data_IF_408715594375
#
_entry.id   IF_408715594375
#
_cell.length_a   1.000
_cell.length_b   1.000
_cell.length_c   1.000
_cell.angle_alpha   90.00
_cell.angle_beta   90.00
_cell.angle_gamma   90.00
#
_symmetry.space_group_name_H-M   'P 1'
#
loop_
_entity.id
_entity.type
_entity.pdbx_description
1 polymer ?
#
# COMPACT_ATOMS: atom_id res chain seq x y z
N UNK A 1 32.40 23.05 -2.83
CA UNK A 1 30.71 23.76 -2.11
C UNK A 1 30.12 23.32 -3.71
N UNK A 2 28.91 22.58 -3.87
CA UNK A 2 28.35 22.78 -4.99
C UNK A 2 26.97 24.08 -5.24
N UNK A 3 27.65 24.36 -5.98
CA UNK A 3 26.67 25.52 -6.63
C UNK A 3 25.65 25.28 -7.10
N UNK A 4 24.58 25.57 -6.09
CA UNK A 4 23.18 25.44 -6.33
C UNK A 4 22.86 26.43 -7.90
N UNK A 5 22.76 26.17 -8.57
CA UNK A 5 22.12 26.97 -9.95
C UNK A 5 21.29 27.35 -10.32
N UNK A 6 19.89 26.53 -9.63
CA UNK A 6 18.35 26.42 -9.77
C UNK A 6 17.83 25.44 -9.03
N UNK A 7 16.64 25.81 -9.07
CA UNK A 7 16.33 25.22 -8.28
C UNK A 7 15.55 23.76 -7.98
N UNK A 8 15.92 22.66 -9.25
CA UNK A 8 15.86 21.54 -9.23
C UNK A 8 16.92 21.01 -8.72
N UNK A 9 18.61 21.98 -8.64
CA UNK A 9 19.42 21.13 -8.33
C UNK A 9 19.41 21.38 -6.52
N UNK A 10 18.26 22.52 -5.92
CA UNK A 10 18.26 22.54 -4.23
C UNK A 10 17.48 21.51 -4.15
N UNK A 11 16.48 21.18 -4.92
CA UNK A 11 15.54 19.77 -4.62
C UNK A 11 15.97 18.60 -4.44
N UNK A 12 16.94 18.00 -5.07
CA UNK A 12 17.66 17.27 -5.58
C UNK A 12 18.69 17.01 -4.70
N UNK A 13 19.31 17.87 -3.91
CA UNK A 13 20.00 18.33 -3.02
C UNK A 13 19.49 17.82 -1.43
N UNK A 14 18.56 18.52 -1.51
CA UNK A 14 17.60 18.84 -0.64
C UNK A 14 17.15 17.37 -0.27
N UNK A 15 16.34 16.74 -1.46
CA UNK A 15 16.05 15.16 -1.29
C UNK A 15 17.19 14.23 -0.69
N UNK A 16 18.44 14.45 -1.59
CA UNK A 16 19.54 13.70 -0.83
C UNK A 16 20.05 13.68 0.99
N UNK A 17 20.00 15.23 1.23
CA UNK A 17 20.49 15.48 2.64
C UNK A 17 19.18 15.30 3.43
N UNK A 18 18.13 15.12 3.05
CA UNK A 18 17.12 15.20 4.59
C UNK A 18 16.10 14.47 4.28
N UNK A 19 15.96 13.57 3.06
CA UNK A 19 15.38 12.42 2.60
C UNK A 19 16.05 11.23 2.60
N UNK A 20 15.58 10.23 3.87
CA UNK A 20 16.32 8.91 3.84
C UNK A 20 15.31 8.61 2.48
N UNK A 21 15.76 8.25 1.62
CA UNK A 21 14.93 6.97 0.63
C UNK A 21 15.12 5.72 1.19
N UNK A 22 14.20 5.31 1.33
CA UNK A 22 13.95 3.80 1.82
C UNK A 22 13.88 2.82 0.76
N UNK A 23 15.13 2.33 0.90
CA UNK A 23 14.80 0.71 -0.08
C UNK A 23 13.89 0.39 -0.58
N UNK A 24 14.08 0.12 -2.11
CA UNK A 24 12.66 -0.71 -2.54
C UNK A 24 12.60 -1.67 -2.10
N UNK A 25 13.90 -2.65 -1.81
CA UNK A 25 13.82 -4.01 -0.97
C UNK A 25 13.28 -4.14 0.19
N UNK A 26 13.07 -2.94 1.65
CA UNK A 26 13.01 -2.59 2.95
C UNK A 26 11.32 -2.47 2.29
N UNK A 27 10.77 -1.33 1.37
CA UNK A 27 9.68 -1.72 1.37
C UNK A 27 8.67 -2.56 0.75
N UNK A 28 9.60 -3.71 -0.02
CA UNK A 28 9.09 -5.09 -0.34
C UNK A 28 8.76 -5.47 0.64
N UNK A 29 9.93 -5.74 1.93
CA UNK A 29 9.76 -6.44 3.14
C UNK A 29 8.89 -6.14 3.95
N UNK A 30 8.60 -4.60 3.90
CA UNK A 30 7.18 -4.28 5.12
C UNK A 30 6.18 -4.13 4.35
N UNK A 31 5.70 -4.30 2.81
CA UNK A 31 5.27 -4.38 2.38
C UNK A 31 4.68 -6.05 2.50
N UNK A 32 5.34 -7.00 2.54
CA UNK A 32 5.02 -9.04 2.59
C UNK A 32 4.66 -9.14 3.82
N UNK A 33 5.89 -8.27 5.00
CA UNK A 33 5.18 -8.46 6.62
C UNK A 33 3.76 -8.03 7.01
N UNK A 34 3.49 -6.63 6.35
CA UNK A 34 2.29 -6.46 6.40
C UNK A 34 0.61 -7.41 6.59
N UNK A 35 0.49 -7.50 7.64
CA UNK A 35 -0.87 -8.89 7.85
C UNK A 35 -1.49 -7.89 8.60
N UNK A 36 -2.75 -8.12 8.59
CA UNK A 36 -4.30 -8.02 9.33
C UNK A 36 -3.68 -8.44 10.93
N UNK A 37 -4.05 -7.15 11.88
CA UNK A 37 -3.41 -7.71 13.48
C UNK A 37 -4.60 -8.40 13.80
N UNK A 38 -4.69 -9.08 14.96
CA UNK A 38 -6.22 -9.89 15.87
C UNK A 38 -6.94 -8.49 16.05
N UNK A 39 -6.82 -7.51 16.43
CA UNK A 39 -7.55 -6.64 17.00
C UNK A 39 -8.03 -5.31 16.16
N UNK A 40 -7.24 -5.49 14.82
CA UNK A 40 -7.26 -4.50 13.67
C UNK A 40 -8.27 -4.38 13.29
N UNK A 41 -8.53 -3.33 12.77
CA UNK A 41 -10.11 -3.38 11.97
C UNK A 41 -9.15 -3.45 10.69
N UNK A 42 -9.90 -4.01 9.85
CA UNK A 42 -9.92 -3.93 8.30
C UNK A 42 -9.94 -2.68 7.76
N UNK A 43 -10.12 -1.75 7.70
CA UNK A 43 -9.79 -0.21 7.07
C UNK A 43 -8.63 -0.10 7.48
N UNK A 44 -7.79 0.01 9.03
CA UNK A 44 -6.38 0.15 8.98
C UNK A 44 -5.54 -0.14 8.44
N UNK A 45 -5.65 -1.80 8.19
CA UNK A 45 -5.48 -2.47 7.51
C UNK A 45 -5.20 -2.13 6.15
N UNK A 46 -6.43 -2.38 5.52
CA UNK A 46 -6.12 -1.68 4.01
C UNK A 46 -5.32 -0.41 3.70
N UNK A 47 -5.93 0.60 4.36
CA UNK A 47 -5.20 1.77 4.00
C UNK A 47 -3.51 1.94 4.05
N UNK A 48 -2.84 1.10 4.76
CA UNK A 48 -1.49 1.18 5.53
C UNK A 48 -0.84 -0.32 3.78
N UNK A 49 -1.66 -1.12 3.48
CA UNK A 49 -1.26 -2.38 3.07
C UNK A 49 -1.36 -1.69 1.28
N UNK A 50 -2.26 -1.19 0.80
CA UNK A 50 -2.48 -0.09 0.06
C UNK A 50 -1.44 1.20 -0.14
N UNK A 51 -0.79 1.56 0.91
CA UNK A 51 -0.21 2.58 0.53
C UNK A 51 1.57 2.65 0.54
N UNK A 52 1.64 0.88 1.16
CA UNK A 52 2.96 0.29 0.77
C UNK A 52 3.11 0.23 -0.29
N UNK A 53 1.91 -0.58 -1.31
CA UNK A 53 1.62 -1.34 -2.38
C UNK A 53 1.73 0.13 -3.73
N UNK A 54 1.41 1.32 -3.33
CA UNK A 54 1.20 2.53 -4.30
C UNK A 54 3.15 3.11 -4.29
N UNK A 55 3.83 2.55 -2.58
CA UNK A 55 5.05 2.87 -2.52
C UNK A 55 5.72 2.13 -3.85
N UNK A 56 5.54 0.87 -3.82
CA UNK A 56 6.04 -0.12 -4.65
C UNK A 56 5.70 0.15 -6.18
N UNK A 57 4.82 1.03 -6.75
CA UNK A 57 4.23 0.77 -7.88
C UNK A 57 3.28 -0.04 -8.38
N UNK A 58 2.87 -1.01 -7.75
CA UNK A 58 1.58 -1.83 -8.00
C UNK A 58 0.53 -1.58 -8.64
N UNK A 59 0.35 -2.46 -9.75
CA UNK A 59 -0.66 -2.29 -10.45
C UNK A 59 -2.09 -2.83 -9.80
N UNK A 60 -3.30 -2.16 -9.93
CA UNK A 60 -4.36 -2.70 -9.18
C UNK A 60 -4.80 -4.15 -9.01
N UNK A 61 -4.35 -5.15 -10.01
CA UNK A 61 -4.55 -6.64 -9.95
C UNK A 61 -3.54 -6.81 -8.58
N UNK A 62 -2.41 -6.65 -8.49
CA UNK A 62 -1.06 -6.90 -7.93
C UNK A 62 -1.71 -6.59 -6.24
N UNK A 63 -2.04 -5.00 -6.36
CA UNK A 63 -2.70 -4.62 -5.00
C UNK A 63 -3.59 -5.47 -4.27
N UNK A 64 -4.73 -5.56 -4.77
CA UNK A 64 -5.42 -6.73 -4.68
C UNK A 64 -5.06 -8.02 -4.33
N UNK A 65 -4.30 -8.27 -4.68
CA UNK A 65 -3.95 -9.70 -4.39
C UNK A 65 -3.00 -9.65 -2.90
N UNK A 66 -1.97 -8.87 -3.07
CA UNK A 66 -1.20 -7.96 -2.06
C UNK A 66 -2.37 -7.61 -0.65
N UNK A 67 -3.22 -7.25 -0.85
CA UNK A 67 -4.18 -7.13 0.22
C UNK A 67 -4.99 -7.99 0.42
N UNK A 68 -5.22 -9.06 -0.30
CA UNK A 68 -6.55 -10.49 -0.01
C UNK A 68 -4.79 -11.17 0.78
N UNK A 69 -3.25 -11.29 0.28
CA UNK A 69 -2.50 -12.34 1.00
C UNK A 69 -2.07 -11.92 2.42
N UNK A 70 -2.46 -10.57 2.56
CA UNK A 70 -2.16 -10.07 4.25
C UNK A 70 -3.63 -10.13 5.27
N UNK A 71 -4.92 -10.24 4.67
CA UNK A 71 -6.53 -10.16 5.52
C UNK A 71 -6.42 -11.59 6.09
N UNK A 72 -6.71 -11.19 7.38
CA UNK A 72 -7.20 -12.54 8.17
C UNK A 72 -8.82 -13.07 7.59
N UNK A 73 -9.55 -12.63 7.69
CA UNK A 73 -11.21 -13.07 7.33
C UNK A 73 -10.79 -13.88 5.64
N UNK A 74 -11.03 -15.36 5.61
CA UNK A 74 -11.27 -15.80 4.72
C UNK A 74 -12.35 -15.72 3.67
N UNK A 75 -13.07 -15.97 4.30
CA UNK A 75 -14.49 -14.98 3.90
C UNK A 75 -14.37 -13.84 2.91
N UNK A 76 -13.95 -13.08 3.58
CA UNK A 76 -13.89 -11.66 3.07
C UNK A 76 -12.42 -11.78 1.54
N UNK A 77 -11.46 -12.89 2.42
CA UNK A 77 -10.55 -12.67 1.10
C UNK A 77 -11.17 -13.43 -0.05
N UNK A 78 -12.09 -14.25 -0.03
CA UNK A 78 -13.54 -15.21 -1.57
C UNK A 78 -13.97 -14.04 -1.91
N UNK A 79 -14.64 -13.53 -1.11
CA UNK A 79 -15.67 -12.24 -1.65
C UNK A 79 -15.08 -11.29 -2.51
N UNK A 80 -13.66 -10.54 -1.87
CA UNK A 80 -12.95 -9.86 -2.49
C UNK A 80 -12.52 -10.43 -4.15
N UNK A 81 -11.78 -11.88 -4.04
CA UNK A 81 -11.32 -12.53 -4.85
C UNK A 81 -12.27 -12.97 -6.40
N UNK A 82 -13.51 -12.92 -6.00
CA UNK A 82 -14.39 -13.38 -6.88
C UNK A 82 -14.81 -12.34 -7.60
N UNK A 83 -15.21 -10.59 -7.15
CA UNK A 83 -14.74 -9.80 -8.08
C UNK A 83 -14.01 -9.64 -8.88
N UNK A 84 -14.52 -8.70 -10.12
CA UNK A 84 -13.57 -8.64 -10.91
C UNK A 84 -12.96 -7.16 -10.20
N UNK A 85 -13.37 -6.52 -9.85
CA UNK A 85 -13.24 -4.78 -9.02
C UNK A 85 -11.92 -4.87 -8.62
N UNK A 86 -10.98 -3.91 -9.12
CA UNK A 86 -9.73 -4.12 -8.76
C UNK A 86 -9.33 -2.79 -8.22
N UNK A 87 -9.57 -1.91 -8.51
CA UNK A 87 -9.32 -0.19 -8.33
C UNK A 87 -9.28 -0.27 -6.55
N UNK A 88 -8.40 0.71 -6.10
CA UNK A 88 -8.80 1.07 -4.98
C UNK A 88 -9.47 1.37 -4.05
N UNK A 89 -10.49 2.19 -4.90
CA UNK A 89 -11.69 2.81 -4.11
C UNK A 89 -13.31 1.89 -4.27
N UNK A 90 -12.93 0.82 -5.53
CA UNK A 90 -13.73 -0.28 -5.70
C UNK A 90 -13.61 -1.70 -4.49
N UNK A 91 -12.28 -1.92 -4.09
CA UNK A 91 -11.81 -3.03 -3.34
C UNK A 91 -12.33 -1.92 -1.57
N UNK A 92 -12.16 -0.82 -1.15
CA UNK A 92 -12.66 -0.43 -0.34
C UNK A 92 -14.37 0.05 -0.24
N UNK A 93 -14.55 -0.20 -1.14
CA UNK A 93 -16.27 -0.23 -1.30
C UNK A 93 -16.55 -1.79 -1.06
N UNK A 94 -15.85 -2.61 -1.66
CA UNK A 94 -15.67 -4.10 -0.95
C UNK A 94 -16.30 -4.85 0.14
N UNK A 95 -15.17 -4.58 1.08
CA UNK A 95 -14.49 -4.26 2.02
C UNK A 95 -15.82 -4.01 2.75
N UNK A 96 -16.32 -2.42 2.84
CA UNK A 96 -17.36 -1.68 3.31
C UNK A 96 -18.55 -2.40 3.46
N UNK A 97 -18.94 -2.98 2.05
CA UNK A 97 -20.01 -3.97 2.00
C UNK A 97 -20.10 -5.26 2.96
N UNK A 98 -18.80 -5.73 3.18
CA UNK A 98 -19.06 -6.96 3.48
C UNK A 98 -18.72 -6.98 5.35
N UNK A 99 -18.23 -5.96 5.20
CA UNK A 99 -17.79 -5.60 6.62
C UNK A 99 -19.62 -4.87 7.91
N UNK A 100 -20.30 -4.76 6.67
CA UNK A 100 -21.60 -3.66 7.18
C UNK A 100 -22.83 -4.94 6.66
N UNK A 101 -22.85 -6.29 6.14
CA UNK A 101 -23.43 -7.23 6.86
C UNK A 101 -23.17 -8.02 7.91
#
# INVERSE_FOLDING_TARGET
MTDLKNFDDFRKLFKVTFTSEESITNIWKKMYDRVQGEKESVFNYYHEKVRLCRKLKLNEDETKKMVCVGLRSRDLVTALLSSSRNTEPELLADIRMFVEV
#
